data_IF_066952577936
#
_entry.id   IF_066952577936
#
_cell.length_a   1.000
_cell.length_b   1.000
_cell.length_c   1.000
_cell.angle_alpha   90.00
_cell.angle_beta   90.00
_cell.angle_gamma   90.00
#
_symmetry.space_group_name_H-M   'P 1'
#
loop_
_entity.id
_entity.type
_entity.pdbx_description
1 polymer ?
#
# COMPACT_ATOMS: atom_id res chain seq x y z
N UNK A 1 7.02 -15.20 12.65
CA UNK A 1 7.17 -15.80 11.77
C UNK A 1 6.55 -15.56 10.48
N UNK A 2 5.52 -14.84 10.45
CA UNK A 2 4.90 -14.17 9.02
C UNK A 2 5.64 -14.07 8.30
N UNK A 3 6.37 -12.83 8.78
CA UNK A 3 7.31 -11.80 7.93
C UNK A 3 8.27 -12.74 7.37
N UNK A 4 9.00 -13.93 8.41
CA UNK A 4 10.11 -14.77 7.77
C UNK A 4 9.71 -15.78 6.65
N UNK A 5 8.21 -15.70 6.84
CA UNK A 5 7.61 -17.16 5.71
C UNK A 5 7.38 -16.44 4.73
N UNK A 6 6.80 -14.88 4.46
CA UNK A 6 6.82 -14.18 3.49
C UNK A 6 7.53 -14.14 2.59
N UNK A 7 9.13 -13.70 2.99
CA UNK A 7 10.11 -13.49 2.38
C UNK A 7 10.65 -14.47 1.66
N UNK A 8 10.15 -15.70 2.02
CA UNK A 8 10.65 -16.63 1.02
C UNK A 8 9.95 -16.90 -0.22
N UNK A 9 8.38 -16.61 -0.09
CA UNK A 9 8.07 -16.50 -1.27
C UNK A 9 8.80 -15.56 -2.63
N UNK A 10 9.19 -14.91 -2.30
CA UNK A 10 10.30 -14.09 -3.16
C UNK A 10 10.63 -14.75 -3.66
N UNK A 11 11.94 -16.02 -3.21
CA UNK A 11 12.90 -16.64 -4.34
C UNK A 11 11.82 -17.69 -5.10
N UNK A 12 10.59 -17.44 -5.13
CA UNK A 12 9.86 -18.60 -5.69
C UNK A 12 9.32 -17.86 -6.80
N UNK A 13 9.19 -16.36 -6.73
CA UNK A 13 9.16 -15.43 -8.08
C UNK A 13 10.97 -15.02 -9.29
N UNK A 14 12.40 -15.78 -8.06
CA UNK A 14 13.39 -15.40 -8.79
C UNK A 14 13.91 -16.37 -9.62
N UNK A 15 13.41 -17.93 -9.02
CA UNK A 15 14.01 -18.78 -9.73
C UNK A 15 12.76 -19.29 -10.29
N UNK A 16 11.65 -19.40 -10.55
CA UNK A 16 10.54 -19.15 -11.69
C UNK A 16 10.82 -18.53 -12.29
N UNK A 17 11.55 -16.97 -12.77
CA UNK A 17 12.06 -16.53 -13.92
C UNK A 17 13.29 -16.77 -14.61
N UNK A 18 14.37 -17.43 -12.98
CA UNK A 18 15.36 -17.71 -13.64
C UNK A 18 15.47 -19.23 -14.54
N UNK A 19 14.61 -20.22 -14.13
CA UNK A 19 14.28 -21.54 -15.11
C UNK A 19 13.77 -21.20 -16.26
N UNK A 20 12.82 -20.02 -16.53
CA UNK A 20 12.00 -19.86 -17.44
C UNK A 20 13.20 -20.00 -19.02
N UNK A 21 14.52 -19.64 -19.07
CA UNK A 21 15.16 -20.09 -19.80
C UNK A 21 15.22 -18.94 -20.84
N UNK A 22 14.47 -17.67 -20.41
CA UNK A 22 14.93 -16.22 -21.51
C UNK A 22 14.89 -15.39 -20.97
N UNK A 23 15.55 -14.30 -21.25
CA UNK A 23 16.14 -12.53 -20.81
C UNK A 23 15.42 -12.17 -20.25
N UNK A 24 13.91 -12.19 -21.20
CA UNK A 24 12.75 -10.90 -21.12
C UNK A 24 11.54 -11.81 -19.68
N UNK A 25 11.48 -13.13 -19.46
CA UNK A 25 10.85 -13.50 -18.48
C UNK A 25 11.70 -13.56 -16.74
N UNK A 26 12.87 -13.58 -17.15
CA UNK A 26 14.12 -12.83 -15.76
C UNK A 26 14.23 -11.62 -15.43
N UNK A 27 14.24 -10.78 -16.46
CA UNK A 27 14.01 -9.08 -16.10
C UNK A 27 12.73 -9.45 -15.29
N UNK A 28 11.75 -9.72 -16.05
CA UNK A 28 10.24 -9.56 -15.65
C UNK A 28 10.71 -10.33 -13.69
N UNK A 29 10.68 -11.12 -13.62
CA UNK A 29 10.91 -11.80 -12.64
C UNK A 29 11.75 -11.62 -11.67
N UNK A 30 12.99 -10.40 -11.73
CA UNK A 30 14.02 -9.87 -10.81
C UNK A 30 13.73 -8.49 -10.25
N UNK A 31 12.42 -7.81 -11.26
CA UNK A 31 11.74 -6.62 -11.19
C UNK A 31 10.48 -6.47 -10.20
N UNK A 32 10.06 -7.64 -10.24
CA UNK A 32 8.70 -8.44 -9.55
C UNK A 32 9.24 -8.83 -7.95
N UNK A 33 10.75 -9.57 -7.49
CA UNK A 33 11.08 -9.45 -6.97
C UNK A 33 11.76 -8.40 -6.07
N UNK A 34 12.05 -7.16 -6.83
CA UNK A 34 12.89 -5.89 -6.36
C UNK A 34 11.43 -5.15 -5.46
N UNK A 35 9.97 -5.41 -6.29
CA UNK A 35 9.11 -4.66 -6.11
C UNK A 35 8.48 -5.20 -4.65
N UNK A 36 8.76 -6.80 -4.75
CA UNK A 36 8.15 -7.44 -3.44
C UNK A 36 8.43 -7.00 -2.36
N UNK A 37 10.01 -7.18 -2.12
CA UNK A 37 11.02 -7.27 -1.16
C UNK A 37 10.79 -5.85 -0.67
N UNK A 38 10.80 -4.38 -1.82
CA UNK A 38 10.46 -3.12 -1.34
C UNK A 38 9.55 -2.44 -0.71
N UNK A 39 8.14 -3.13 -1.00
CA UNK A 39 7.25 -3.17 -0.10
C UNK A 39 6.40 -4.21 1.51
N UNK A 40 7.45 -5.40 1.35
CA UNK A 40 7.65 -6.16 2.27
C UNK A 40 8.69 -5.15 2.98
N UNK A 41 9.36 -4.44 3.15
CA UNK A 41 9.88 -3.76 3.94
C UNK A 41 8.76 -2.50 4.63
N UNK A 42 7.77 -2.20 3.87
CA UNK A 42 7.06 -0.88 4.40
C UNK A 42 5.95 -1.55 4.87
N UNK A 43 5.80 -2.87 4.45
CA UNK A 43 4.67 -3.25 5.05
C UNK A 43 5.15 -4.03 6.94
N UNK A 44 6.44 -4.63 6.59
CA UNK A 44 6.99 -5.21 7.97
C UNK A 44 7.28 -4.07 9.10
N UNK A 45 7.36 -2.46 8.45
CA UNK A 45 7.40 -1.75 9.45
C UNK A 45 6.42 -0.94 9.92
N UNK A 46 5.01 -1.55 8.88
CA UNK A 46 3.55 -0.67 9.28
C UNK A 46 3.07 -2.15 10.93
N UNK A 47 3.92 -2.89 11.17
CA UNK A 47 3.68 -4.13 12.47
C UNK A 47 4.07 -3.74 13.62
N UNK A 48 5.47 -2.96 13.17
CA UNK A 48 6.06 -2.30 14.34
C UNK A 48 5.01 -1.36 15.43
N UNK A 49 4.42 -0.74 14.39
CA UNK A 49 3.16 0.48 15.24
C UNK A 49 2.10 -0.41 15.83
N UNK A 50 1.57 -1.42 15.49
CA UNK A 50 0.76 -2.27 15.99
C UNK A 50 1.58 -2.68 17.31
N UNK A 51 2.74 -3.69 16.99
CA UNK A 51 3.52 -4.13 18.22
C UNK A 51 3.62 -3.33 19.65
N UNK A 52 3.76 -2.12 19.36
CA UNK A 52 4.12 -1.28 20.31
C UNK A 52 3.23 -0.89 20.69
N UNK A 53 2.18 -0.65 20.32
CA UNK A 53 0.64 0.26 21.14
C UNK A 53 0.09 -1.39 21.95
N UNK A 54 -0.03 -2.86 21.25
CA UNK A 54 0.02 -4.09 21.80
C UNK A 54 0.85 -4.68 23.39
N UNK A 55 2.10 -4.23 22.47
CA UNK A 55 3.04 -4.03 24.05
C UNK A 55 3.26 -5.86 23.44
N UNK A 56 2.91 -6.88 22.78
CA UNK A 56 3.30 -8.42 22.43
C UNK A 56 3.33 -8.53 21.23
N UNK A 57 4.06 -9.13 20.24
CA UNK A 57 3.79 -10.00 19.28
C UNK A 57 2.84 -11.17 18.73
N UNK A 58 2.16 -11.50 19.42
CA UNK A 58 0.99 -12.72 19.81
C UNK A 58 -0.08 -12.05 19.16
N UNK A 59 -0.72 -12.80 18.12
CA UNK A 59 -1.87 -12.31 17.42
C UNK A 59 -2.92 -12.36 18.46
N UNK A 60 -2.96 -13.03 19.54
CA UNK A 60 -4.27 -13.48 20.34
C UNK A 60 -4.54 -12.14 21.38
N UNK A 61 -2.99 -11.95 21.83
CA UNK A 61 -2.82 -10.35 22.68
C UNK A 61 -3.00 -9.12 21.88
N UNK A 62 -2.27 -9.17 20.37
CA UNK A 62 -2.67 -8.23 19.44
C UNK A 62 -4.61 -7.88 19.21
N UNK A 63 -5.35 -9.47 19.21
CA UNK A 63 -6.74 -9.02 18.77
C UNK A 63 -7.48 -8.76 20.67
N UNK A 64 -6.75 -9.12 21.50
CA UNK A 64 -7.48 -8.76 22.98
C UNK A 64 -6.89 -7.66 23.41
N UNK A 65 -5.90 -6.54 22.72
CA UNK A 65 -5.57 -5.13 22.72
C UNK A 65 -6.49 -4.09 21.97
N UNK A 66 -7.64 -4.58 21.09
CA UNK A 66 -8.19 -3.76 20.07
C UNK A 66 -9.98 -4.56 20.96
N UNK A 67 -10.05 -4.02 21.90
CA UNK A 67 -11.38 -4.50 22.64
C UNK A 67 -12.26 -2.91 22.62
N UNK A 68 -11.44 -2.15 22.73
CA UNK A 68 -12.11 -0.64 22.94
C UNK A 68 -12.40 -0.26 21.63
N UNK A 69 -11.04 0.57 20.76
CA UNK A 69 -11.30 0.64 19.34
C UNK A 69 -10.40 -0.35 18.96
N UNK A 70 -9.81 -0.08 17.26
CA UNK A 70 -9.64 -1.36 16.12
C UNK A 70 -8.71 -0.59 16.19
N UNK A 71 -7.58 -0.90 15.68
CA UNK A 71 -6.12 -0.27 15.45
C UNK A 71 -6.00 0.28 14.18
N UNK A 72 -7.28 -0.06 13.22
CA UNK A 72 -7.90 0.70 12.28
C UNK A 72 -7.90 2.15 12.54
N UNK A 73 -8.31 2.76 13.34
CA UNK A 73 -9.27 4.15 13.51
C UNK A 73 -7.74 4.80 14.40
N UNK A 74 -7.04 4.21 15.57
CA UNK A 74 -5.77 4.49 16.33
C UNK A 74 -4.23 4.31 15.54
N UNK A 75 -4.12 3.99 15.17
CA UNK A 75 -3.01 4.01 13.96
C UNK A 75 -3.38 3.93 12.42
N UNK A 76 -4.26 4.37 12.39
CA UNK A 76 -4.36 4.94 10.80
C UNK A 76 -3.44 4.84 9.58
N UNK A 77 -2.65 5.37 9.84
CA UNK A 77 -1.27 5.46 9.21
C UNK A 77 -0.69 4.45 8.63
N UNK A 78 -0.67 3.54 9.97
CA UNK A 78 0.07 2.23 9.78
C UNK A 78 -1.02 1.49 9.08
N UNK A 79 -1.99 1.56 9.13
CA UNK A 79 -2.98 0.79 8.25
C UNK A 79 -3.26 1.16 6.87
N UNK A 80 -3.16 2.35 6.22
CA UNK A 80 -3.09 2.68 5.00
C UNK A 80 -1.56 2.17 4.54
N UNK A 81 -0.52 2.71 5.20
CA UNK A 81 0.67 1.77 5.13
C UNK A 81 0.80 0.77 4.27
N UNK A 82 0.05 0.04 5.64
CA UNK A 82 -0.24 -1.55 5.19
C UNK A 82 -1.11 -2.04 4.14
N UNK A 83 -2.23 -1.27 4.29
CA UNK A 83 -3.05 -1.70 2.57
C UNK A 83 -2.83 -1.15 1.20
N UNK A 84 -1.76 0.05 1.35
CA UNK A 84 -1.05 -0.05 -0.03
C UNK A 84 0.32 -1.00 -0.32
N UNK A 85 0.91 -1.19 0.42
CA UNK A 85 1.45 -2.43 0.72
C UNK A 85 1.93 -3.87 0.52
N UNK A 86 0.80 -3.95 0.88
CA UNK A 86 -0.42 -5.76 0.72
C UNK A 86 -0.71 -5.67 -0.92
N UNK A 87 -1.03 -4.43 -1.79
CA UNK A 87 -1.51 -4.54 -2.80
C UNK A 87 0.17 -4.59 -3.51
N UNK A 88 0.81 -4.09 -3.15
CA UNK A 88 2.58 -4.58 -4.20
C UNK A 88 3.00 -5.56 -3.68
N UNK A 89 2.96 -6.08 -2.52
CA UNK A 89 3.54 -7.50 -2.21
C UNK A 89 2.55 -8.59 -3.43
N UNK A 90 1.40 -8.45 -3.62
CA UNK A 90 0.87 -9.47 -4.13
C UNK A 90 0.93 -9.70 -5.71
N UNK A 91 1.81 -8.80 -6.26
CA UNK A 91 1.92 -7.90 -7.27
C UNK A 91 0.74 -8.32 -8.36
N UNK A 92 -0.79 -7.87 -7.99
CA UNK A 92 -1.83 -7.69 -8.49
C UNK A 92 -1.85 -6.04 -8.79
N UNK A 93 -2.95 -6.02 -9.93
CA UNK A 93 -3.19 -5.00 -10.23
C UNK A 93 -3.88 -3.93 -9.64
N UNK A 94 -3.31 -2.52 -9.38
CA UNK A 94 -2.84 -1.72 -10.67
C UNK A 94 -1.15 -2.00 -10.43
N UNK A 95 -0.85 -2.34 -9.33
CA UNK A 95 0.72 -2.89 -9.34
C UNK A 95 1.20 -4.24 -10.20
N UNK A 96 0.63 -4.60 -10.95
CA UNK A 96 1.45 -5.71 -11.55
C UNK A 96 2.13 -5.42 -12.71
N UNK A 97 3.12 -4.74 -12.39
CA UNK A 97 4.35 -4.34 -13.63
C UNK A 97 5.07 -5.38 -14.15
N UNK A 98 4.95 -6.60 -13.17
CA UNK A 98 5.69 -7.82 -13.73
C UNK A 98 5.01 -9.11 -14.82
N UNK A 99 3.85 -9.09 -14.92
CA UNK A 99 3.07 -9.42 -15.71
C UNK A 99 2.62 -8.93 -16.84
N UNK A 100 2.39 -7.42 -16.83
CA UNK A 100 1.66 -6.80 -17.21
C UNK A 100 2.71 -5.32 -18.98
N UNK A 101 3.68 -5.24 -18.83
CA UNK A 101 4.46 -4.92 -19.51
C UNK A 101 4.41 -5.61 -21.21
N UNK A 102 4.08 -4.55 -22.10
CA UNK A 102 3.79 -5.15 -23.39
C UNK A 102 5.14 -5.32 -24.29
N UNK A 103 6.35 -5.41 -23.28
CA UNK A 103 7.91 -5.87 -23.80
C UNK A 103 7.59 -7.34 -23.66
N UNK A 104 7.08 -7.61 -22.44
CA UNK A 104 8.04 -9.18 -21.79
C UNK A 104 6.62 -10.21 -21.66
N UNK A 105 5.49 -9.87 -22.45
CA UNK A 105 4.57 -11.04 -23.06
C UNK A 105 4.21 -11.95 -22.32
N UNK A 106 3.88 -11.56 -20.45
CA UNK A 106 3.07 -12.35 -19.62
C UNK A 106 4.21 -12.80 -18.57
N UNK A 107 5.59 -11.76 -18.62
CA UNK A 107 6.63 -11.82 -17.61
C UNK A 107 7.17 -13.99 -17.79
N UNK A 108 7.17 -13.89 -16.18
CA UNK A 108 7.48 -15.27 -15.64
C UNK A 108 6.85 -16.20 -15.99
N UNK A 109 5.44 -16.03 -16.40
CA UNK A 109 4.76 -17.22 -16.78
C UNK A 109 4.69 -17.79 -17.98
N UNK A 110 5.30 -16.97 -18.78
CA UNK A 110 5.13 -17.14 -20.47
C UNK A 110 5.63 -19.00 -20.71
N UNK A 111 6.64 -19.88 -20.14
CA UNK A 111 7.40 -20.46 -20.46
C UNK A 111 7.06 -21.43 -19.62
N UNK A 112 5.89 -21.36 -18.58
CA UNK A 112 5.09 -22.50 -17.83
C UNK A 112 3.83 -23.08 -18.60
N UNK A 113 3.42 -24.32 -18.70
CA UNK A 113 2.54 -24.59 -18.78
C UNK A 113 1.71 -25.43 -17.95
N UNK A 114 0.15 -25.57 -18.54
CA UNK A 114 -0.91 -26.26 -17.57
C UNK A 114 -0.72 -26.33 -16.34
N UNK A 115 -0.42 -27.17 -15.44
CA UNK A 115 -0.17 -27.37 -14.17
C UNK A 115 0.79 -26.47 -12.95
N UNK A 116 1.91 -26.29 -14.02
CA UNK A 116 2.81 -25.71 -13.40
C UNK A 116 2.42 -23.91 -13.28
N UNK A 117 1.80 -23.84 -14.13
CA UNK A 117 1.27 -22.06 -14.39
C UNK A 117 0.02 -21.55 -13.29
N UNK A 118 -1.13 -23.21 -13.23
CA UNK A 118 -1.97 -22.92 -12.56
C UNK A 118 -1.50 -22.54 -10.58
N UNK A 119 -0.44 -23.41 -10.61
CA UNK A 119 0.45 -23.33 -8.99
C UNK A 119 1.26 -22.03 -8.65
N UNK A 120 1.21 -21.40 -9.75
CA UNK A 120 1.70 -19.50 -9.61
C UNK A 120 0.51 -18.89 -9.29
N UNK A 121 -0.73 -19.06 -9.93
CA UNK A 121 -2.13 -17.91 -9.86
C UNK A 121 -2.72 -18.90 -8.30
N UNK A 122 -2.14 -19.75 -8.04
CA UNK A 122 -2.84 -20.37 -6.77
C UNK A 122 -2.25 -20.03 -5.65
N UNK A 123 -1.13 -19.89 -5.87
CA UNK A 123 0.26 -18.93 -4.53
C UNK A 123 -0.55 -17.82 -4.75
N UNK A 124 -0.23 -17.27 -5.98
CA UNK A 124 -0.78 -15.31 -5.58
C UNK A 124 -2.08 -15.08 -4.88
N UNK A 125 -3.05 -16.13 -5.16
CA UNK A 125 -4.38 -15.92 -4.69
C UNK A 125 -4.54 -16.50 -3.07
N UNK A 126 -3.71 -17.50 -2.97
CA UNK A 126 -3.23 -17.55 -1.58
C UNK A 126 -2.91 -16.62 -0.65
N UNK A 127 -2.27 -15.90 -1.03
CA UNK A 127 -0.76 -14.67 -0.63
C UNK A 127 -1.98 -13.66 -0.20
N UNK A 128 -3.00 -13.32 -1.23
CA UNK A 128 -4.11 -12.53 -1.31
C UNK A 128 -5.07 -12.40 0.14
N UNK A 129 -5.37 -13.57 0.21
CA UNK A 129 -5.75 -14.47 1.38
C UNK A 129 -4.66 -13.73 2.51
N UNK A 130 -4.02 -14.93 2.82
CA UNK A 130 -2.96 -14.34 3.99
C UNK A 130 -2.67 -12.71 4.28
N UNK A 131 -2.29 -11.74 3.34
CA UNK A 131 -2.21 -10.19 3.79
C UNK A 131 -3.74 -10.03 3.83
N UNK A 132 -5.00 -10.42 3.44
CA UNK A 132 -5.87 -9.83 4.14
C UNK A 132 -6.31 -10.60 5.53
N UNK A 133 -5.93 -11.63 5.63
CA UNK A 133 -5.95 -12.66 7.37
C UNK A 133 -5.36 -11.93 8.28
N UNK A 134 -4.14 -10.98 7.55
CA UNK A 134 -3.10 -10.28 8.71
C UNK A 134 -4.01 -8.87 9.04
N UNK A 135 -4.20 -8.36 7.71
CA UNK A 135 -4.95 -6.98 7.85
C UNK A 135 -5.84 -7.10 9.01
N UNK A 136 -7.03 -8.75 8.74
CA UNK A 136 -8.04 -8.18 9.49
C UNK A 136 -7.66 -8.75 10.96
N UNK A 137 -6.63 -9.32 11.44
CA UNK A 137 -6.17 -9.31 13.01
C UNK A 137 -5.48 -8.53 13.25
N UNK A 138 -4.62 -7.68 12.60
CA UNK A 138 -3.66 -6.98 13.04
C UNK A 138 -4.00 -5.03 13.29
N UNK A 139 -5.30 -5.02 12.31
CA UNK A 139 -5.86 -3.50 12.18
C UNK A 139 -7.56 -3.69 12.41
N UNK A 140 -8.49 -4.56 12.12
CA UNK A 140 -9.64 -4.73 12.21
C UNK A 140 -10.09 -5.64 13.30
N UNK A 141 -9.51 -5.77 14.60
CA UNK A 141 -9.67 -6.61 15.69
C UNK A 141 -10.04 -7.92 15.28
N UNK A 142 -9.63 -8.96 14.52
CA UNK A 142 -9.88 -10.25 13.95
C UNK A 142 -10.99 -11.07 14.01
N UNK A 143 -11.73 -11.98 14.86
CA UNK A 143 -12.74 -12.62 14.89
C UNK A 143 -13.63 -11.00 15.63
N UNK A 144 -13.30 -10.62 16.37
CA UNK A 144 -14.25 -9.31 17.28
C UNK A 144 -15.66 -8.68 16.81
N UNK A 145 -16.55 -8.76 16.80
CA UNK A 145 -17.43 -7.77 16.16
C UNK A 145 -17.10 -6.03 15.83
N UNK A 146 -17.59 -5.31 15.18
CA UNK A 146 -17.49 -3.96 15.40
C UNK A 146 -17.90 -3.55 16.67
N UNK A 147 -16.75 -2.57 17.01
CA UNK A 147 -17.14 -1.89 18.57
C UNK A 147 -18.79 -1.00 18.17
N UNK A 148 -19.49 -1.38 19.13
CA UNK A 148 -20.55 -1.01 19.55
C UNK A 148 -21.93 -1.45 19.20
N UNK A 149 -21.61 -2.62 18.44
CA UNK A 149 -22.78 -3.78 18.14
C UNK A 149 -22.22 -4.40 18.59
N UNK A 150 -23.61 -4.62 19.90
CA UNK A 150 -23.71 -5.02 21.09
C UNK A 150 -23.74 -6.71 20.53
N UNK A 151 -23.42 -7.35 19.62
CA UNK A 151 -23.45 -8.30 18.56
C UNK A 151 -22.57 -9.56 19.48
N UNK A 152 -22.26 -9.38 20.46
CA UNK A 152 -21.02 -10.26 20.89
C UNK A 152 -21.31 -11.83 21.26
N UNK A 153 -20.35 -12.84 20.78
CA UNK A 153 -20.02 -13.69 20.97
C UNK A 153 -20.91 -15.02 22.17
N UNK A 154 -20.89 -14.04 22.61
CA UNK A 154 -22.67 -14.26 23.56
C UNK A 154 -23.84 -14.79 23.63
N UNK A 155 -24.04 -14.23 22.39
CA UNK A 155 -25.59 -14.32 21.88
C UNK A 155 -25.79 -15.89 21.12
N UNK A 156 -24.52 -16.27 20.13
CA UNK A 156 -24.59 -16.90 19.28
C UNK A 156 -23.33 -18.26 19.24
N UNK A 157 -22.83 -18.35 19.81
CA UNK A 157 -21.81 -18.96 20.24
C UNK A 157 -20.02 -18.82 19.30
N UNK A 158 -19.52 -19.44 19.64
CA UNK A 158 -18.00 -19.36 18.96
C UNK A 158 -17.56 -19.36 17.43
N UNK A 159 -18.84 -19.80 16.69
CA UNK A 159 -18.84 -19.62 15.39
C UNK A 159 -19.24 -18.89 14.82
N UNK A 160 -19.68 -17.82 15.33
CA UNK A 160 -20.06 -16.58 14.74
C UNK A 160 -18.41 -15.55 15.05
N UNK A 161 -17.79 -15.68 15.63
CA UNK A 161 -16.61 -15.40 15.47
C UNK A 161 -15.96 -15.50 14.22
N UNK A 162 -16.00 -16.57 13.35
CA UNK A 162 -15.33 -16.80 12.35
C UNK A 162 -16.17 -16.42 11.02
N UNK A 163 -17.04 -16.31 11.37
CA UNK A 163 -18.13 -15.13 10.32
C UNK A 163 -17.51 -13.78 10.25
N UNK A 164 -17.68 -13.49 11.33
CA UNK A 164 -16.70 -11.75 11.16
C UNK A 164 -15.55 -12.26 10.97
N UNK A 165 -14.49 -12.65 11.06
CA UNK A 165 -13.59 -12.61 10.46
C UNK A 165 -13.60 -13.24 8.79
N UNK A 166 -14.09 -14.21 8.82
CA UNK A 166 -14.55 -14.20 6.83
C UNK A 166 -14.84 -13.12 6.48
N UNK A 167 -15.94 -12.78 6.81
CA UNK A 167 -16.52 -11.65 6.45
C UNK A 167 -15.80 -10.43 6.04
N UNK A 168 -14.89 -9.68 7.38
CA UNK A 168 -13.55 -9.04 6.73
C UNK A 168 -12.77 -9.37 5.90
N UNK A 169 -12.25 -10.64 5.66
CA UNK A 169 -11.33 -11.43 4.54
C UNK A 169 -11.66 -10.73 3.51
N UNK A 170 -13.63 -11.57 3.18
CA UNK A 170 -13.91 -11.01 2.30
C UNK A 170 -14.10 -9.78 1.73
N UNK A 171 -14.01 -9.00 2.81
CA UNK A 171 -14.06 -7.25 2.24
C UNK A 171 -12.76 -6.92 1.44
N UNK A 172 -11.92 -7.25 2.13
CA UNK A 172 -10.43 -7.29 1.53
C UNK A 172 -10.24 -7.59 0.46
N UNK A 173 -10.88 -8.63 -0.04
CA UNK A 173 -10.76 -9.64 -0.60
C UNK A 173 -11.98 -8.73 -1.99
N UNK A 174 -12.86 -8.31 -2.19
CA UNK A 174 -13.89 -7.40 -2.52
C UNK A 174 -12.69 -5.93 -2.80
N UNK A 175 -11.50 -5.82 -1.85
CA UNK A 175 -11.45 -4.29 -1.89
C UNK A 175 -10.19 -4.61 -3.06
N UNK A 176 -9.51 -5.66 -3.26
CA UNK A 176 -8.64 -5.98 -4.17
C UNK A 176 -9.38 -5.93 -5.99
N UNK A 177 -10.51 -6.31 -5.64
CA UNK A 177 -11.44 -6.56 -6.84
C UNK A 177 -11.51 -4.85 -7.28
N UNK A 178 -11.95 -3.94 -6.31
CA UNK A 178 -12.90 -2.91 -6.26
C UNK A 178 -11.39 -1.74 -6.80
N UNK A 179 -10.14 -2.33 -6.66
CA UNK A 179 -8.63 -1.52 -7.02
C UNK A 179 -8.79 -1.92 -8.50
N UNK A 180 -8.78 -3.25 -8.91
CA UNK A 180 -8.29 -3.27 -10.07
C UNK A 180 -9.19 -2.90 -11.17
N UNK A 181 -10.60 -2.73 -10.72
CA UNK A 181 -11.55 -2.15 -11.47
C UNK A 181 -11.43 -0.79 -11.68
N UNK A 182 -10.81 0.01 -10.64
CA UNK A 182 -10.46 1.74 -10.53
C UNK A 182 -9.48 2.40 -11.02
N UNK A 183 -8.74 1.94 -10.55
CA UNK A 183 -7.39 2.45 -10.76
C UNK A 183 -6.52 2.28 -12.35
N UNK A 184 -6.31 3.30 -12.32
CA UNK A 184 -5.12 3.11 -13.59
C UNK A 184 -3.77 2.70 -13.23
N UNK A 185 -3.12 1.32 -13.94
CA UNK A 185 -1.71 0.70 -13.92
C UNK A 185 -0.87 2.14 -13.54
N UNK A 186 0.43 1.64 -12.33
CA UNK A 186 0.92 2.78 -12.59
C UNK A 186 2.43 2.06 -12.30
N UNK A 187 3.22 3.07 -13.35
CA UNK A 187 4.65 3.00 -13.88
C UNK A 187 5.60 2.15 -12.58
N UNK A 188 6.50 1.20 -13.00
CA UNK A 188 7.81 0.44 -11.97
C UNK A 188 8.44 1.70 -11.26
N UNK A 189 9.19 2.59 -11.77
CA UNK A 189 9.48 3.99 -11.46
C UNK A 189 9.00 4.61 -10.13
N UNK A 190 7.77 4.95 -10.73
CA UNK A 190 6.87 5.66 -9.64
C UNK A 190 6.54 4.91 -8.86
N UNK A 191 6.22 3.75 -8.70
CA UNK A 191 5.82 2.62 -7.55
C UNK A 191 7.12 2.98 -6.73
N UNK A 192 7.97 2.37 -7.14
CA UNK A 192 9.29 1.87 -6.29
C UNK A 192 9.92 3.58 -5.77
N UNK A 193 9.63 4.85 -6.42
CA UNK A 193 9.90 6.06 -5.76
C UNK A 193 8.92 6.19 -4.55
N UNK A 194 7.55 5.83 -4.33
CA UNK A 194 6.31 6.23 -3.78
C UNK A 194 6.80 5.32 -2.20
N UNK A 195 7.03 4.06 -3.04
CA UNK A 195 7.48 2.71 -1.58
C UNK A 195 8.82 3.38 -0.99
N UNK A 196 9.77 3.91 -1.45
CA UNK A 196 11.26 4.47 -0.93
C UNK A 196 10.98 5.67 -0.21
N UNK A 197 10.58 6.89 -1.25
CA UNK A 197 10.61 8.01 -0.96
C UNK A 197 9.27 8.57 0.14
N UNK A 198 8.34 8.23 0.16
CA UNK A 198 7.29 8.24 0.53
C UNK A 198 6.64 7.16 1.96
N UNK A 199 6.69 6.08 1.60
CA UNK A 199 5.79 5.17 2.46
C UNK A 199 7.02 4.56 3.80
N UNK A 200 7.89 4.54 3.55
CA UNK A 200 8.87 4.14 4.28
C UNK A 200 9.61 5.37 5.21
N UNK A 201 10.08 6.42 4.78
CA UNK A 201 10.16 7.74 5.83
C UNK A 201 8.73 8.23 6.69
N UNK A 202 8.16 8.69 6.54
CA UNK A 202 6.16 8.20 6.64
C UNK A 202 6.11 7.49 7.77
N UNK A 203 6.40 5.96 7.52
CA UNK A 203 6.03 4.86 8.53
C UNK A 203 7.00 4.75 9.99
N UNK A 204 8.51 5.15 9.48
CA UNK A 204 9.39 5.42 10.44
C UNK A 204 9.23 7.00 11.52
N UNK A 205 8.80 7.77 10.78
CA UNK A 205 8.11 9.22 11.57
C UNK A 205 6.99 9.04 11.97
N UNK A 206 5.69 8.24 11.98
CA UNK A 206 5.15 7.50 12.46
C UNK A 206 5.13 6.69 13.53
N UNK A 207 6.47 5.39 13.47
CA UNK A 207 6.65 4.65 14.50
C UNK A 207 6.86 5.77 15.71
N UNK A 208 7.88 6.45 15.52
CA UNK A 208 8.21 7.35 16.19
C UNK A 208 7.23 8.11 17.12
N UNK A 209 5.97 8.91 16.50
CA UNK A 209 5.43 9.55 17.39
C UNK A 209 4.05 8.42 18.25
N UNK A 210 3.95 6.89 17.40
CA UNK A 210 3.26 6.33 18.27
C UNK A 210 4.09 5.66 19.21
N UNK A 211 5.77 5.82 19.82
CA UNK A 211 6.53 4.76 20.55
C UNK A 211 6.33 6.13 21.54
N UNK A 212 6.33 7.07 21.42
CA UNK A 212 6.52 8.68 22.38
C UNK A 212 4.65 8.67 22.67
N UNK A 213 3.75 8.52 22.22
CA UNK A 213 2.31 8.28 22.78
C UNK A 213 2.53 7.53 24.23
N UNK A 214 2.42 5.84 23.71
CA UNK A 214 3.01 4.62 24.30
C UNK A 214 4.17 4.84 25.53
N UNK A 215 4.68 5.69 25.49
CA UNK A 215 5.35 5.60 26.90
C UNK A 215 4.85 6.97 27.58
N UNK A 216 4.78 7.83 26.81
CA UNK A 216 3.38 8.99 27.90
C UNK A 216 2.64 8.31 28.72
N UNK A 217 1.72 7.21 27.97
CA UNK A 217 0.84 6.53 28.75
C UNK A 217 1.49 5.77 29.47
N UNK A 218 2.17 5.09 29.22
CA UNK A 218 2.81 3.95 30.64
C UNK A 218 3.43 4.82 31.50
N UNK A 219 3.90 6.11 31.44
CA UNK A 219 4.48 7.11 32.62
C UNK A 219 3.53 7.85 33.28
N UNK A 220 2.12 7.45 33.19
CA UNK A 220 0.80 8.42 33.42
C UNK A 220 1.04 9.38 33.51
N UNK A 221 1.78 9.90 32.51
CA UNK A 221 1.52 11.55 31.88
C UNK A 221 -0.12 12.13 32.06
N UNK A 222 -0.19 13.27 32.28
CA UNK A 222 -1.78 13.80 32.17
C UNK A 222 -1.81 14.35 30.93
N UNK A 223 -3.62 13.68 30.99
CA UNK A 223 -4.45 13.93 29.74
C UNK A 223 -4.13 14.62 28.72
N UNK A 224 -3.90 15.91 29.33
CA UNK A 224 -3.41 17.20 28.82
C UNK A 224 -1.74 17.19 27.79
N UNK A 225 -0.84 16.48 28.98
CA UNK A 225 0.51 16.69 27.98
C UNK A 225 0.20 15.69 26.86
N UNK A 226 -0.79 14.49 26.49
CA UNK A 226 -1.21 13.57 25.87
C UNK A 226 -1.90 14.27 24.75
N UNK A 227 -2.64 14.93 24.66
CA UNK A 227 -3.52 15.91 24.08
C UNK A 227 -3.01 16.63 23.63
N UNK A 228 -1.91 17.58 24.05
CA UNK A 228 -1.15 18.58 23.75
C UNK A 228 0.16 17.78 22.62
N UNK A 229 1.26 16.81 22.85
CA UNK A 229 1.82 16.03 22.18
C UNK A 229 0.48 15.56 20.86
N UNK A 230 -0.42 14.96 20.61
CA UNK A 230 -1.54 14.77 19.95
C UNK A 230 -1.26 15.63 18.98
N UNK A 231 -2.16 16.83 19.76
CA UNK A 231 -2.57 18.04 18.91
C UNK A 231 -1.24 18.78 18.03
N UNK A 232 0.59 19.01 18.72
CA UNK A 232 1.54 19.44 17.97
C UNK A 232 2.06 18.52 16.98
N UNK A 233 1.65 17.21 17.18
CA UNK A 233 1.39 16.36 15.84
C UNK A 233 1.04 16.55 14.76
N UNK A 234 -0.25 16.81 14.85
CA UNK A 234 -1.24 17.33 14.55
C UNK A 234 -1.17 18.05 13.30
N UNK A 235 -1.04 19.26 14.28
CA UNK A 235 -0.53 20.77 13.38
C UNK A 235 0.52 20.72 12.85
N UNK A 236 1.63 19.91 13.14
CA UNK A 236 3.07 19.62 12.57
C UNK A 236 2.65 18.72 11.34
N UNK A 237 1.69 18.08 10.67
CA UNK A 237 1.26 17.19 9.77
C UNK A 237 0.65 18.37 9.12
N UNK A 238 -0.06 18.65 9.41
CA UNK A 238 -0.96 19.95 8.80
C UNK A 238 -0.27 20.82 8.35
N UNK A 239 0.70 21.57 8.73
CA UNK A 239 1.98 22.51 8.39
C UNK A 239 2.85 21.87 7.29
N UNK A 240 2.98 20.67 7.57
CA UNK A 240 3.83 19.87 6.01
C UNK A 240 2.88 19.55 4.65
N UNK A 241 1.75 18.99 4.65
CA UNK A 241 0.72 19.33 4.21
C UNK A 241 0.05 20.43 3.49
N UNK A 242 0.27 21.64 4.57
CA UNK A 242 0.20 22.99 3.41
C UNK A 242 1.70 23.72 2.41
N UNK A 243 2.36 23.47 3.15
CA UNK A 243 3.72 23.66 2.90
C UNK A 243 4.26 22.71 1.63
N UNK A 244 3.57 21.15 1.72
CA UNK A 244 3.38 20.54 0.07
C UNK A 244 2.77 21.21 -0.63
N UNK A 245 1.69 21.74 -0.27
CA UNK A 245 0.74 21.84 -1.52
C UNK A 245 1.09 23.20 -1.88
N UNK A 246 1.70 24.29 -1.16
CA UNK A 246 2.29 25.43 -1.60
C UNK A 246 3.43 25.32 -3.08
N UNK A 247 4.34 24.50 -2.56
CA UNK A 247 5.51 23.70 -3.13
C UNK A 247 5.16 23.02 -4.63
N UNK A 248 3.86 22.40 -4.46
CA UNK A 248 3.13 21.87 -5.55
C UNK A 248 2.75 23.17 -6.95
N UNK A 249 2.10 23.78 -5.85
CA UNK A 249 1.35 25.14 -6.79
C UNK A 249 2.28 26.01 -7.34
N UNK A 250 3.35 26.32 -6.84
CA UNK A 250 4.72 26.92 -7.13
C UNK A 250 5.55 26.43 -8.22
N UNK A 251 5.58 24.86 -7.97
CA UNK A 251 6.37 24.12 -9.37
C UNK A 251 5.28 24.18 -10.50
N UNK A 252 4.10 24.12 -10.38
CA UNK A 252 3.32 24.16 -11.51
C UNK A 252 3.04 25.42 -12.34
N UNK A 253 3.02 26.48 -11.36
CA UNK A 253 3.30 27.71 -11.98
C UNK A 253 4.50 28.47 -12.59
N UNK A 254 5.23 27.50 -12.19
CA UNK A 254 7.05 28.08 -12.27
C UNK A 254 6.39 26.81 -14.21
N UNK A 255 6.22 25.97 -13.98
CA UNK A 255 5.95 24.99 -15.33
C UNK A 255 5.24 25.60 -16.11
N UNK A 256 4.00 26.10 -15.65
CA UNK A 256 3.53 26.74 -16.82
C UNK A 256 4.01 28.62 -17.41
N UNK A 257 4.91 29.20 -16.44
CA UNK A 257 6.15 29.91 -16.90
C UNK A 257 7.18 29.80 -17.72
N UNK A 258 6.92 28.61 -19.12
CA UNK A 258 8.15 28.03 -20.19
C UNK A 258 7.59 29.77 -20.98
N UNK A 259 9.07 30.18 -20.65
CA UNK A 259 9.20 31.78 -21.96
C UNK A 259 9.17 30.99 -23.51
N UNK A 260 8.06 31.24 -24.07
CA UNK A 260 7.55 30.80 -25.70
C UNK A 260 9.45 30.03 -26.43
N UNK A 261 9.00 29.05 -26.74
CA UNK A 261 10.73 28.48 -27.14
C UNK A 261 10.56 30.11 -28.43
N UNK A 262 11.74 30.23 -29.01
CA UNK A 262 12.16 30.49 -30.31
C UNK A 262 11.44 29.53 -31.72
N UNK A 263 10.97 30.31 -32.69
CA UNK A 263 10.03 29.16 -33.49
C UNK A 263 11.66 29.02 -33.92
N UNK A 264 11.33 27.31 -34.00
CA UNK A 264 12.10 26.42 -35.08
C UNK A 264 11.84 27.39 -36.18
N UNK A 265 13.12 27.19 -36.82
CA UNK A 265 13.66 27.99 -38.21
C UNK A 265 13.54 26.50 -39.26
N UNK A 266 12.82 25.82 -38.78
CA UNK A 266 12.05 24.85 -40.36
C UNK A 266 10.92 24.74 -40.02
N UNK A 267 10.09 24.61 -41.57
CA UNK A 267 8.58 24.39 -41.34
C UNK A 267 8.16 23.26 -40.48
N UNK A 268 7.56 23.50 -39.37
CA UNK A 268 6.83 22.47 -38.66
C UNK A 268 4.77 22.66 -39.04
N UNK A 269 4.02 21.85 -39.24
CA UNK A 269 3.20 21.32 -39.32
C UNK A 269 2.07 21.90 -38.62
N UNK A 270 1.20 22.92 -39.21
CA UNK A 270 0.63 23.56 -38.07
C UNK A 270 -0.66 22.53 -37.15
N UNK A 271 -0.75 22.94 -35.99
CA UNK A 271 -1.41 21.85 -34.96
C UNK A 271 -2.64 22.55 -35.15
N UNK A 272 -4.16 22.00 -35.61
CA UNK A 272 -5.45 22.29 -36.01
C UNK A 272 -6.03 23.71 -34.68
N UNK A 273 -5.43 24.28 -33.69
CA UNK A 273 -5.66 24.69 -32.50
C UNK A 273 -5.08 26.03 -32.99
N UNK A 274 -4.13 25.98 -33.58
CA UNK A 274 -3.56 28.13 -34.55
C UNK A 274 -4.79 28.19 -35.23
N UNK A 275 -5.03 27.27 -36.11
CA UNK A 275 -6.38 28.05 -37.40
C UNK A 275 -7.29 28.36 -36.48
N UNK A 276 -7.95 28.21 -35.60
CA UNK A 276 -8.98 28.91 -34.77
C UNK A 276 -9.05 30.18 -33.99
N UNK A 277 -7.39 30.12 -33.74
CA UNK A 277 -7.33 31.95 -33.04
C UNK A 277 -7.09 32.73 -33.82
N UNK A 278 -6.05 32.19 -35.19
CA UNK A 278 -6.01 33.37 -36.25
C UNK A 278 -7.62 33.27 -36.99
N UNK A 279 -8.91 32.77 -37.26
CA UNK A 279 -9.94 33.20 -37.25
C UNK A 279 -10.71 34.21 -36.53
N UNK A 280 -10.14 34.27 -35.16
CA UNK A 280 -10.84 35.21 -34.37
C UNK A 280 -9.92 36.34 -34.37
N UNK A 281 -9.11 36.78 -34.72
CA UNK A 281 -7.95 38.03 -34.84
C UNK A 281 -8.43 38.76 -36.36
N UNK A 282 -9.05 37.80 -37.06
CA UNK A 282 -9.42 38.17 -38.49
C UNK A 282 -10.68 38.86 -38.88
N UNK A 283 -11.16 39.67 -37.74
CA UNK A 283 -12.65 40.44 -37.61
C UNK A 283 -12.44 41.61 -37.33
#
# INVERSE_FOLDING_TARGET
YVLATASIGVYGIVLGGWSSGSTYPLLGGLRSSAQVISYEIAMGLSFVGVFIYAGSMSTGDIIASQSTWWNVVVLFPSFAIYVISMVGETNRAPFDLAEAEGELVGGFHTEYSSLKFALFFLAEYVNIIAVSALATTLFLGGPSAPPGLGFTSAWFGGWFSFIWFFLKVLAFFFFFVWLRGTLPRLRYDQFMKFGWKVLIPVNIAWILVVATLRLLTQQGASQFVIAGFTGAVVLAVLGAMTIYDRSKIKTEERANQVEPMPEPSFPVPALPTSLALKEKEGN
#
